data_IF_675822986207
#
_entry.id   IF_675822986207
#
_cell.length_a   1.000
_cell.length_b   1.000
_cell.length_c   1.000
_cell.angle_alpha   90.00
_cell.angle_beta   90.00
_cell.angle_gamma   90.00
#
_symmetry.space_group_name_H-M   'P 1'
#
loop_
_entity.id
_entity.type
_entity.pdbx_description
1 polymer ?
#
# COMPACT_ATOMS: atom_id res chain seq x y z
N UNK A 1 -10.22 4.09 -8.79
CA UNK A 1 -10.47 2.97 -9.09
C UNK A 1 -11.67 2.68 -8.71
N UNK A 2 -12.65 2.41 -9.32
CA UNK A 2 -13.54 1.53 -9.01
C UNK A 2 -13.28 -0.23 -8.79
N UNK A 3 -13.94 -0.84 -7.36
CA UNK A 3 -13.28 -2.24 -7.13
C UNK A 3 -14.54 -2.70 -7.04
N UNK A 4 -14.66 -3.86 -7.84
CA UNK A 4 -15.97 -4.81 -7.84
C UNK A 4 -15.64 -5.66 -6.29
N UNK A 5 -16.80 -5.71 -5.73
CA UNK A 5 -17.13 -6.99 -4.49
C UNK A 5 -16.45 -7.96 -4.37
N UNK A 6 -15.92 -8.63 -5.24
CA UNK A 6 -15.12 -10.12 -6.14
C UNK A 6 -13.75 -9.39 -6.34
N UNK A 7 -13.16 -8.73 -6.39
CA UNK A 7 -11.71 -8.14 -6.38
C UNK A 7 -11.16 -8.71 -6.09
N UNK A 8 -9.89 -9.24 -6.37
CA UNK A 8 -8.88 -10.24 -5.63
C UNK A 8 -8.31 -9.26 -4.91
N UNK A 9 -7.93 -9.77 -3.61
CA UNK A 9 -6.78 -9.10 -2.73
C UNK A 9 -6.06 -10.03 -1.84
N UNK A 10 -5.22 -9.38 -1.27
CA UNK A 10 -4.29 -10.47 -0.51
C UNK A 10 -4.11 -9.81 0.95
N UNK A 11 -4.41 -9.96 2.30
CA UNK A 11 -4.47 -9.73 3.60
C UNK A 11 -3.19 -9.89 3.94
N UNK A 12 -2.65 -8.78 3.88
CA UNK A 12 -0.97 -8.38 4.33
C UNK A 12 -1.43 -7.99 6.08
N UNK A 13 -0.14 -8.45 7.06
CA UNK A 13 -0.38 -8.51 8.29
C UNK A 13 1.31 -8.11 8.73
N UNK A 14 1.46 -6.97 9.63
CA UNK A 14 2.73 -5.95 9.77
C UNK A 14 2.37 -6.23 11.39
N UNK A 15 4.10 -5.84 11.93
CA UNK A 15 4.16 -5.49 13.21
C UNK A 15 4.35 -3.64 13.08
N UNK A 16 3.14 -2.96 13.15
CA UNK A 16 3.84 -1.53 13.03
C UNK A 16 4.47 -1.25 14.37
N UNK A 17 4.32 0.44 14.67
CA UNK A 17 4.68 0.95 15.73
C UNK A 17 3.73 0.99 16.89
N UNK A 18 2.21 1.00 17.03
CA UNK A 18 1.29 0.79 17.47
C UNK A 18 1.05 -0.25 17.61
N UNK A 19 1.27 -1.63 17.12
CA UNK A 19 0.61 -2.88 17.22
C UNK A 19 0.51 -3.37 15.49
N UNK A 20 0.13 -4.64 16.10
CA UNK A 20 -0.24 -4.92 14.82
C UNK A 20 -1.57 -4.55 13.69
N UNK A 21 -0.42 -4.31 12.37
CA UNK A 21 -1.60 -3.69 11.10
C UNK A 21 -2.02 -4.82 10.50
N UNK A 22 -3.25 -4.27 9.62
CA UNK A 22 -3.75 -5.17 8.62
C UNK A 22 -4.01 -4.14 7.34
N UNK A 23 -3.49 -4.57 5.91
CA UNK A 23 -3.53 -4.01 5.04
C UNK A 23 -4.18 -4.86 4.02
N UNK A 24 -5.16 -4.43 3.06
CA UNK A 24 -5.17 -5.16 1.56
C UNK A 24 -4.53 -4.72 0.72
N UNK A 25 -3.54 -5.63 -0.01
CA UNK A 25 -3.04 -5.18 -1.28
C UNK A 25 -3.73 -5.71 -2.30
N UNK A 26 -4.30 -4.96 -3.48
CA UNK A 26 -4.70 -5.24 -4.46
C UNK A 26 -3.86 -4.85 -5.59
N UNK A 27 -4.55 -5.47 -6.89
CA UNK A 27 -3.27 -5.46 -8.44
C UNK A 27 -1.99 -4.33 -8.36
N UNK A 28 -2.90 -3.00 -7.69
CA UNK A 28 -1.88 -1.90 -8.72
C UNK A 28 -1.08 -1.91 -7.40
N UNK A 29 -0.77 -2.42 -6.16
CA UNK A 29 0.17 -2.82 -5.11
C UNK A 29 1.23 -2.96 -5.74
N UNK A 30 0.62 -4.62 -6.39
CA UNK A 30 1.50 -5.33 -6.69
C UNK A 30 2.14 -5.38 -7.90
N UNK A 31 1.67 -4.48 -8.85
CA UNK A 31 2.31 -3.91 -9.84
C UNK A 31 3.63 -3.02 -8.79
N UNK A 32 3.79 -2.37 -7.87
CA UNK A 32 5.01 -1.55 -7.51
C UNK A 32 6.27 -2.77 -7.36
N UNK A 33 5.69 -3.64 -6.41
CA UNK A 33 6.58 -5.28 -6.69
C UNK A 33 7.44 -4.97 -8.01
N UNK A 34 6.87 -5.21 -8.85
CA UNK A 34 7.51 -5.04 -10.05
C UNK A 34 9.12 -4.41 -10.53
N UNK A 35 9.25 -3.13 -9.70
CA UNK A 35 10.57 -2.23 -9.52
C UNK A 35 11.43 -2.93 -8.33
N UNK A 36 10.79 -3.41 -7.18
CA UNK A 36 11.51 -4.17 -6.63
C UNK A 36 10.67 -5.42 -5.44
N UNK A 37 10.81 -6.74 -5.73
CA UNK A 37 9.78 -7.84 -5.23
C UNK A 37 10.12 -8.10 -3.76
N UNK A 38 9.41 -6.72 -2.97
CA UNK A 38 9.53 -7.01 -1.27
C UNK A 38 8.03 -6.46 -1.29
N UNK A 39 7.56 -6.88 -0.48
CA UNK A 39 5.86 -6.37 -0.25
C UNK A 39 6.20 -4.82 0.64
N UNK A 40 7.12 -4.90 1.79
CA UNK A 40 7.57 -4.24 2.52
C UNK A 40 8.67 -3.27 2.17
N UNK A 41 8.74 -3.15 1.11
CA UNK A 41 9.61 -1.89 -0.19
C UNK A 41 8.22 -0.98 -1.07
N UNK A 42 7.25 -1.86 -1.25
CA UNK A 42 5.94 -1.20 -1.96
C UNK A 42 5.20 -0.80 -0.98
N UNK A 43 5.10 -1.29 0.52
CA UNK A 43 4.32 -0.42 1.45
C UNK A 43 4.84 0.86 1.16
N UNK A 44 6.34 0.68 1.71
CA UNK A 44 7.33 2.11 2.09
C UNK A 44 6.73 2.97 1.15
N UNK A 45 7.31 2.68 -0.07
CA UNK A 45 7.01 3.49 -1.22
C UNK A 45 5.36 3.95 -1.27
N UNK A 46 4.44 3.41 -1.08
CA UNK A 46 3.13 3.69 -1.39
C UNK A 46 2.62 4.89 -0.17
N UNK A 47 3.38 4.49 0.87
CA UNK A 47 2.78 5.31 2.41
C UNK A 47 3.48 6.46 1.97
N UNK A 48 4.88 7.14 1.33
CA UNK A 48 5.81 7.73 1.40
C UNK A 48 5.36 8.98 0.26
N UNK A 49 4.41 8.11 -0.97
CA UNK A 49 3.70 8.66 -1.84
C UNK A 49 2.59 9.70 -1.22
N UNK A 50 2.02 9.03 -0.40
CA UNK A 50 0.39 9.65 0.13
C UNK A 50 1.04 10.60 1.04
N UNK A 51 2.28 10.77 2.00
CA UNK A 51 2.38 11.65 2.36
C UNK A 51 3.04 12.66 2.27
N UNK A 52 3.52 12.43 0.79
CA UNK A 52 4.32 13.60 -0.15
C UNK A 52 2.84 14.36 -0.64
N UNK A 53 1.86 13.36 -1.27
CA UNK A 53 0.78 14.29 -1.78
C UNK A 53 0.28 14.91 -0.97
N UNK A 54 -0.17 14.50 0.16
CA UNK A 54 -1.29 15.16 0.98
C UNK A 54 -0.48 16.84 1.65
N UNK A 55 0.79 16.83 1.78
CA UNK A 55 1.61 18.12 2.02
C UNK A 55 1.67 18.68 0.36
N UNK A 56 1.06 18.19 -0.57
CA UNK A 56 1.73 19.34 -1.77
C UNK A 56 -0.02 19.61 -2.12
N UNK A 57 -1.04 19.04 -1.72
CA UNK A 57 -2.30 19.07 -1.83
C UNK A 57 -2.99 19.99 -0.56
N UNK A 58 -1.81 20.19 0.71
CA UNK A 58 -2.33 21.12 1.60
C UNK A 58 -1.60 22.35 1.72
N UNK A 59 -1.08 22.60 0.31
CA UNK A 59 -0.53 24.46 0.01
C UNK A 59 -1.29 24.76 -1.31
#
# INVERSE_FOLDING_TARGET
>A
TELNGDSKGELLTYKGDDGTEHWVGFHNFFVITRYNRSVMYALAAYQLGREIAGRVDAE
#
